data_IF_719846703318
#
_entry.id   IF_719846703318
#
_cell.length_a   1.000
_cell.length_b   1.000
_cell.length_c   1.000
_cell.angle_alpha   90.00
_cell.angle_beta   90.00
_cell.angle_gamma   90.00
#
_symmetry.space_group_name_H-M   'P 1'
#
loop_
_entity.id
_entity.type
_entity.pdbx_description
1 polymer ?
#
# COMPACT_ATOMS: atom_id res chain seq x y z
N UNK A 1 -31.57 15.17 -18.51
CA UNK A 1 -31.01 13.71 -18.83
C UNK A 1 -29.90 13.70 -16.90
N UNK A 2 -30.81 14.20 -15.71
CA UNK A 2 -29.77 14.60 -15.10
C UNK A 2 -29.73 13.88 -13.38
N UNK A 3 -31.03 13.16 -13.29
CA UNK A 3 -30.81 13.01 -12.02
C UNK A 3 -29.84 11.25 -11.65
N UNK A 4 -29.94 10.96 -12.50
CA UNK A 4 -28.89 9.48 -12.35
C UNK A 4 -27.53 9.86 -12.55
N UNK A 5 -27.05 10.58 -13.08
CA UNK A 5 -25.22 11.43 -12.98
C UNK A 5 -25.03 11.95 -11.57
N UNK A 6 -26.23 12.48 -10.76
CA UNK A 6 -25.67 12.69 -9.63
C UNK A 6 -25.64 11.72 -8.55
N UNK A 7 -26.72 10.96 -8.53
CA UNK A 7 -26.32 9.72 -7.56
C UNK A 7 -25.51 8.75 -7.74
N UNK A 8 -24.54 8.56 -9.25
CA UNK A 8 -23.64 7.95 -9.25
C UNK A 8 -22.73 8.66 -8.40
N UNK A 9 -22.22 10.06 -8.69
CA UNK A 9 -21.62 10.46 -7.93
C UNK A 9 -21.47 10.53 -6.54
N UNK A 10 -22.46 10.72 -5.81
CA UNK A 10 -22.73 10.67 -4.68
C UNK A 10 -22.09 9.21 -4.52
N UNK A 11 -22.65 8.35 -4.77
CA UNK A 11 -22.29 6.97 -4.54
C UNK A 11 -20.93 6.45 -5.00
N UNK A 12 -20.00 6.77 -5.47
CA UNK A 12 -18.69 6.83 -5.89
C UNK A 12 -18.16 8.29 -5.02
N UNK A 13 -18.67 8.83 -4.44
CA UNK A 13 -17.73 9.54 -3.32
C UNK A 13 -18.09 8.98 -1.89
N UNK A 14 -19.38 8.58 -1.70
CA UNK A 14 -19.66 7.40 -0.69
C UNK A 14 -18.34 6.21 -0.63
N UNK A 15 -18.40 5.18 -1.53
CA UNK A 15 -17.51 4.30 -1.86
C UNK A 15 -16.18 4.75 -1.82
N UNK A 16 -15.99 5.89 -1.99
CA UNK A 16 -14.14 6.21 -1.80
C UNK A 16 -14.00 6.38 -0.47
N UNK A 17 -14.60 6.49 0.32
CA UNK A 17 -14.53 7.56 1.55
C UNK A 17 -14.63 6.10 2.50
N UNK A 18 -15.87 5.24 1.69
CA UNK A 18 -15.98 3.81 2.89
C UNK A 18 -14.46 2.71 2.96
N UNK A 19 -13.81 2.77 1.41
CA UNK A 19 -13.11 2.07 1.34
C UNK A 19 -11.81 2.50 1.89
N UNK A 20 -11.44 4.15 2.20
CA UNK A 20 -10.36 4.59 2.94
C UNK A 20 -10.61 4.63 4.20
N UNK A 21 -11.45 4.44 4.64
CA UNK A 21 -12.25 4.33 6.31
C UNK A 21 -11.75 2.83 6.66
N UNK A 22 -11.81 2.02 5.99
CA UNK A 22 -12.18 0.38 5.84
C UNK A 22 -10.70 -0.21 5.85
N UNK A 23 -9.94 0.63 5.23
CA UNK A 23 -8.08 0.15 4.83
C UNK A 23 -7.92 0.96 6.25
N UNK A 24 -8.01 2.11 6.71
CA UNK A 24 -7.82 2.46 7.91
C UNK A 24 -7.91 1.50 9.37
N UNK A 25 -9.23 1.40 9.29
CA UNK A 25 -9.36 0.36 10.42
C UNK A 25 -8.31 -1.30 10.06
N UNK A 26 -8.50 -1.96 8.86
CA UNK A 26 -7.76 -2.71 8.90
C UNK A 26 -6.29 -2.67 8.92
N UNK A 27 -5.81 -1.29 8.48
CA UNK A 27 -4.21 -1.26 9.09
C UNK A 27 -4.02 -1.29 10.37
N UNK A 28 -5.37 -0.16 11.17
CA UNK A 28 -5.23 -0.09 12.89
C UNK A 28 -4.88 -1.67 13.73
N UNK A 29 -5.86 -2.59 13.19
CA UNK A 29 -5.99 -4.33 13.72
C UNK A 29 -4.95 -4.48 13.35
N UNK A 30 -3.90 -4.61 11.79
CA UNK A 30 -2.67 -5.05 11.97
C UNK A 30 -1.66 -4.62 12.67
N UNK A 31 -1.68 -2.78 12.95
CA UNK A 31 -0.54 -2.68 13.47
C UNK A 31 -0.61 -3.09 14.75
N UNK A 32 -1.89 -2.94 15.94
CA UNK A 32 -2.01 -3.11 16.86
C UNK A 32 -1.93 -4.93 17.49
N UNK A 33 -2.07 -6.13 16.41
CA UNK A 33 -1.66 -7.34 16.33
C UNK A 33 -0.02 -7.39 16.53
N UNK A 34 0.52 -6.80 15.53
CA UNK A 34 2.09 -6.69 15.21
C UNK A 34 2.78 -6.16 16.75
N UNK A 35 2.06 -4.84 17.43
CA UNK A 35 2.43 -4.37 18.71
C UNK A 35 2.37 -5.45 19.85
N UNK A 36 1.28 -6.54 19.53
CA UNK A 36 1.00 -7.45 20.57
C UNK A 36 1.54 -8.51 19.99
N UNK A 37 2.02 -9.15 19.30
CA UNK A 37 3.29 -10.11 18.59
C UNK A 37 4.60 -9.63 19.49
N UNK A 38 5.08 -8.74 19.07
CA UNK A 38 6.56 -8.23 20.12
C UNK A 38 6.25 -8.04 21.40
N UNK A 39 5.30 -7.70 21.58
CA UNK A 39 5.40 -7.84 23.32
C UNK A 39 5.17 -8.81 24.14
N UNK A 40 4.50 -10.33 23.12
CA UNK A 40 4.35 -11.56 23.10
C UNK A 40 5.62 -12.19 23.51
N UNK A 41 6.75 -11.46 22.16
CA UNK A 41 7.86 -12.45 21.94
C UNK A 41 9.00 -11.40 22.93
N UNK A 42 8.93 -10.25 23.48
CA UNK A 42 9.50 -9.86 24.44
C UNK A 42 9.65 -10.99 25.82
N UNK A 43 8.03 -11.03 25.88
CA UNK A 43 7.88 -11.86 27.52
C UNK A 43 8.53 -13.35 27.11
N UNK A 44 8.46 -13.79 26.14
CA UNK A 44 8.80 -15.09 25.92
C UNK A 44 9.95 -15.33 25.91
N UNK A 45 10.96 -14.08 25.40
CA UNK A 45 12.48 -13.98 25.16
C UNK A 45 13.60 -13.75 26.85
N UNK A 46 12.65 -13.34 27.50
CA UNK A 46 12.64 -12.70 29.52
C UNK A 46 12.80 -13.67 30.65
N UNK A 47 11.78 -15.14 30.20
CA UNK A 47 12.01 -15.78 30.80
C UNK A 47 10.62 -17.21 31.08
N UNK A 48 9.50 -16.31 30.42
CA UNK A 48 8.05 -17.14 30.72
C UNK A 48 7.31 -18.36 29.68
N UNK A 49 8.26 -19.40 29.32
CA UNK A 49 8.05 -20.30 28.61
C UNK A 49 6.68 -20.81 28.76
N UNK A 50 5.44 -20.39 29.56
CA UNK A 50 4.56 -20.79 29.83
C UNK A 50 3.90 -21.39 28.46
N UNK A 51 3.10 -22.52 28.38
CA UNK A 51 2.22 -22.93 27.53
C UNK A 51 1.08 -21.98 26.73
N UNK A 52 0.77 -21.00 28.20
CA UNK A 52 -0.46 -20.21 27.80
C UNK A 52 -0.28 -18.90 26.89
N UNK A 53 1.19 -18.48 26.94
CA UNK A 53 1.69 -17.59 26.41
C UNK A 53 2.15 -17.88 24.75
N UNK A 54 3.00 -18.88 24.64
CA UNK A 54 2.29 -19.80 23.26
C UNK A 54 1.12 -20.07 22.57
N UNK A 55 0.46 -20.09 22.95
CA UNK A 55 -0.91 -20.21 22.97
C UNK A 55 -1.62 -18.56 22.24
N UNK A 56 -1.11 -18.16 23.22
CA UNK A 56 -1.61 -16.68 22.61
C UNK A 56 -0.98 -15.99 21.61
N UNK A 57 0.57 -16.39 21.09
CA UNK A 57 1.17 -16.27 20.48
C UNK A 57 0.71 -16.74 18.88
N UNK A 58 0.39 -17.82 18.83
CA UNK A 58 -0.13 -18.66 17.52
C UNK A 58 -1.61 -17.99 17.25
N UNK A 59 -2.44 -17.87 18.88
CA UNK A 59 -3.30 -16.95 18.19
C UNK A 59 -3.40 -15.39 17.60
N UNK A 60 -2.59 -14.71 17.96
CA UNK A 60 -2.22 -13.48 17.24
C UNK A 60 -1.37 -13.91 15.87
N UNK A 61 -0.74 -14.79 15.90
CA UNK A 61 0.16 -14.90 14.14
C UNK A 61 -1.46 -15.71 13.83
N UNK A 62 -2.46 -15.94 13.58
CA UNK A 62 -3.33 -16.59 12.84
C UNK A 62 -4.20 -15.72 12.66
N UNK A 63 -4.29 -14.47 13.49
CA UNK A 63 -5.50 -12.87 13.51
C UNK A 63 -4.69 -12.62 12.22
N UNK A 64 -3.32 -12.76 12.40
CA UNK A 64 -1.92 -11.73 11.82
C UNK A 64 -2.42 -12.33 10.15
N UNK A 65 -2.38 -13.39 9.80
CA UNK A 65 -2.20 -14.11 8.79
C UNK A 65 -3.72 -14.27 8.13
N UNK A 66 -4.94 -14.13 9.01
CA UNK A 66 -6.12 -13.73 8.21
C UNK A 66 -6.12 -12.46 7.30
N UNK A 67 -5.49 -11.18 8.52
CA UNK A 67 -5.09 -9.69 7.51
C UNK A 67 -4.63 -9.94 6.57
N UNK A 68 -3.19 -10.40 6.64
CA UNK A 68 -2.31 -10.43 5.16
C UNK A 68 -3.14 -11.20 3.99
N UNK A 69 -3.89 -12.49 4.47
CA UNK A 69 -4.80 -12.80 3.25
C UNK A 69 -5.44 -12.20 2.88
N UNK A 70 -6.48 -11.25 3.57
CA UNK A 70 -7.34 -10.21 3.01
C UNK A 70 -6.62 -8.90 1.82
N UNK A 71 -5.62 -8.51 2.66
CA UNK A 71 -4.52 -7.95 2.01
C UNK A 71 -4.00 -8.21 0.62
N UNK A 72 -3.77 -9.72 0.72
CA UNK A 72 -3.47 -10.36 -0.69
C UNK A 72 -4.51 -10.41 -2.02
N UNK A 73 -5.77 -11.37 -1.20
CA UNK A 73 -7.33 -11.07 -2.25
C UNK A 73 -7.45 -9.81 -3.16
N UNK A 74 -7.66 -8.46 -1.69
CA UNK A 74 -6.93 -7.42 -2.31
C UNK A 74 -6.32 -6.38 -3.38
N UNK A 75 -5.18 -6.97 -3.16
CA UNK A 75 -4.12 -6.35 -4.19
C UNK A 75 -4.33 -7.42 -5.43
N UNK A 76 -4.40 -8.83 -5.17
CA UNK A 76 -4.86 -9.11 -6.31
C UNK A 76 -6.20 -9.00 -7.51
N UNK A 77 -7.31 -8.39 -6.66
CA UNK A 77 -8.59 -7.90 -7.00
C UNK A 77 -7.99 -6.33 -8.29
N UNK A 78 -6.92 -5.93 -7.83
CA UNK A 78 -6.41 -4.32 -8.28
C UNK A 78 -5.20 -4.81 -8.88
N UNK A 79 -4.42 -5.96 -8.86
CA UNK A 79 -3.45 -6.59 -9.89
C UNK A 79 -3.57 -6.11 -11.04
N UNK A 80 -3.28 -6.33 -12.09
CA UNK A 80 -3.34 -6.33 -13.59
C UNK A 80 -3.28 -8.07 -13.67
N UNK A 81 -3.41 -8.92 -14.51
CA UNK A 81 -3.40 -10.05 -14.43
C UNK A 81 -1.93 -10.67 -14.76
N UNK A 82 -1.26 -9.94 -15.04
CA UNK A 82 0.42 -10.18 -15.41
C UNK A 82 1.10 -10.19 -13.76
N UNK A 83 0.63 -8.88 -13.31
CA UNK A 83 1.47 -9.04 -12.05
C UNK A 83 1.15 -9.78 -10.61
N UNK A 84 0.26 -10.33 -10.23
CA UNK A 84 -0.05 -11.40 -9.94
C UNK A 84 1.04 -12.74 -10.04
N UNK A 85 0.96 -13.01 -11.30
CA UNK A 85 2.03 -13.96 -11.79
C UNK A 85 3.57 -13.87 -11.74
N UNK A 86 4.40 -12.69 -11.59
CA UNK A 86 5.32 -12.31 -11.88
C UNK A 86 5.84 -12.07 -10.01
N UNK A 87 5.34 -11.62 -9.45
CA UNK A 87 5.76 -11.14 -7.87
C UNK A 87 6.50 -10.40 -8.08
N UNK A 88 6.61 -9.81 -6.71
CA UNK A 88 7.98 -8.71 -6.12
C UNK A 88 9.48 -9.57 -6.93
N UNK A 89 9.52 -10.37 -7.30
CA UNK A 89 10.67 -10.97 -8.21
C UNK A 89 11.20 -9.96 -9.05
N UNK A 90 12.68 -9.49 -8.63
CA UNK A 90 13.43 -8.40 -9.89
C UNK A 90 13.61 -9.38 -11.42
N UNK A 91 11.99 -9.45 -11.64
CA UNK A 91 11.89 -10.08 -13.19
C UNK A 91 12.30 -9.03 -14.27
N UNK A 92 12.38 -9.64 -15.29
CA UNK A 92 12.85 -8.52 -17.12
C UNK A 92 11.36 -8.00 -16.99
N UNK A 93 10.09 -8.23 -16.19
CA UNK A 93 8.65 -8.02 -16.55
C UNK A 93 8.65 -6.64 -15.40
N UNK A 94 9.26 -6.81 -14.46
CA UNK A 94 9.10 -5.92 -12.99
C UNK A 94 10.01 -4.55 -13.99
N UNK A 95 10.74 -5.05 -14.59
CA UNK A 95 12.41 -3.56 -15.11
C UNK A 95 11.21 -3.51 -16.35
N UNK A 96 10.85 -3.76 -17.04
CA UNK A 96 9.67 -3.46 -18.46
C UNK A 96 8.72 -2.04 -17.90
N UNK A 97 7.58 -2.83 -16.69
CA UNK A 97 6.63 -1.95 -15.95
C UNK A 97 7.60 -0.73 -15.86
N UNK A 98 8.27 -1.16 -14.47
CA UNK A 98 8.84 0.07 -13.94
C UNK A 98 9.32 1.64 -15.58
N UNK A 99 10.25 0.59 -15.86
CA UNK A 99 10.91 1.32 -17.39
C UNK A 99 9.17 1.99 -17.82
N UNK A 100 8.54 1.40 -18.13
CA UNK A 100 7.32 2.34 -18.68
C UNK A 100 6.51 3.17 -17.85
N UNK A 101 6.38 3.04 -16.54
CA UNK A 101 6.47 4.07 -15.75
C UNK A 101 7.16 5.25 -15.44
N UNK A 102 8.28 4.82 -15.68
CA UNK A 102 9.54 5.73 -15.80
C UNK A 102 9.31 7.00 -16.99
N UNK A 103 9.33 6.13 -18.16
CA UNK A 103 9.15 7.02 -19.41
C UNK A 103 7.46 7.32 -19.52
N UNK A 104 6.62 7.04 -18.71
CA UNK A 104 5.31 7.75 -18.81
C UNK A 104 5.71 9.10 -17.89
N UNK A 105 5.94 8.99 -16.71
CA UNK A 105 6.07 10.05 -15.54
C UNK A 105 7.38 10.89 -15.58
N UNK A 106 8.15 10.65 -17.33
CA UNK A 106 9.59 11.62 -17.10
C UNK A 106 8.92 12.83 -17.55
N UNK A 107 9.26 13.90 -16.74
CA UNK A 107 9.11 15.47 -17.15
C UNK A 107 10.27 15.91 -17.93
N UNK A 108 9.53 15.93 -19.33
CA UNK A 108 10.85 16.44 -20.45
C UNK A 108 10.52 17.95 -19.95
N UNK A 109 9.89 18.92 -19.86
CA UNK A 109 9.83 19.87 -19.43
C UNK A 109 8.66 20.61 -18.46
N UNK A 110 9.63 21.80 -17.33
CA UNK A 110 9.21 22.32 -16.95
C UNK A 110 8.86 23.90 -16.94
N UNK A 111 7.59 24.13 -16.60
CA UNK A 111 7.36 25.93 -17.31
C UNK A 111 7.15 26.50 -15.90
N UNK A 112 8.48 27.24 -15.39
CA UNK A 112 8.18 27.86 -13.95
C UNK A 112 7.59 29.18 -14.68
N UNK A 113 7.70 30.23 -13.52
CA UNK A 113 6.99 31.63 -13.40
C UNK A 113 7.93 32.56 -14.29
N UNK A 114 9.26 32.18 -14.72
CA UNK A 114 10.51 33.24 -15.03
C UNK A 114 11.50 32.35 -16.39
N UNK A 115 11.51 31.26 -16.39
CA UNK A 115 12.21 29.92 -17.06
C UNK A 115 11.56 29.35 -17.69
N UNK A 116 11.94 28.46 -18.31
CA UNK A 116 11.56 27.20 -18.67
C UNK A 116 12.65 26.35 -18.33
N UNK A 117 12.56 24.97 -17.30
CA UNK A 117 13.21 23.88 -17.29
C UNK A 117 13.37 23.07 -17.83
N UNK A 118 14.30 22.44 -19.34
CA UNK A 118 14.18 20.98 -19.76
C UNK A 118 15.33 19.89 -19.26
N UNK A 119 16.25 20.69 -18.71
CA UNK A 119 17.01 19.87 -17.97
C UNK A 119 16.49 19.04 -16.52
N UNK A 120 16.75 17.54 -16.64
CA UNK A 120 16.25 16.90 -15.80
C UNK A 120 16.92 16.98 -14.53
N UNK A 121 18.13 17.48 -14.46
CA UNK A 121 18.76 17.99 -13.06
C UNK A 121 18.19 19.24 -12.50
N UNK A 122 17.84 20.08 -13.41
CA UNK A 122 17.38 21.54 -12.96
C UNK A 122 15.83 21.23 -12.28
N UNK A 123 15.04 20.43 -13.43
CA UNK A 123 13.86 20.24 -13.15
C UNK A 123 13.78 19.64 -11.78
N UNK A 124 14.72 18.21 -11.18
CA UNK A 124 14.73 17.47 -10.00
C UNK A 124 14.85 18.70 -9.36
N UNK A 125 16.12 19.98 -9.23
CA UNK A 125 17.11 20.58 -8.53
C UNK A 125 15.29 21.41 -8.09
N UNK A 126 14.99 21.89 -8.67
CA UNK A 126 13.36 23.31 -8.79
C UNK A 126 12.26 22.39 -7.98
N UNK A 127 11.77 20.62 -8.27
CA UNK A 127 10.95 20.30 -7.26
C UNK A 127 11.39 20.19 -5.85
N UNK A 128 12.59 19.61 -5.76
CA UNK A 128 13.20 19.33 -4.34
C UNK A 128 13.56 20.93 -3.41
N UNK A 129 13.80 22.05 -4.03
CA UNK A 129 13.96 23.04 -3.74
C UNK A 129 12.42 24.19 -3.08
N UNK A 130 11.44 23.47 -3.76
CA UNK A 130 10.42 24.97 -3.19
C UNK A 130 9.55 24.22 -2.48
#
# INVERSE_FOLDING_TARGET
MDGWHGSLVSIRRFLRGWNIQKRGEQNKIKHDLLLKLKNLDAILNMNDKLPLNWNERYRVERELEQVYHMEEVYWQQRAEKNWILKGDSNSSFFHLFANGRRRKNNILQLVAVSCTLVNQKDISNHVVNF
#
